data_IF_557001697589
#
_entry.id   IF_557001697589
#
_cell.length_a   1.000
_cell.length_b   1.000
_cell.length_c   1.000
_cell.angle_alpha   90.00
_cell.angle_beta   90.00
_cell.angle_gamma   90.00
#
_symmetry.space_group_name_H-M   'P 1'
#
loop_
_entity.id
_entity.type
_entity.pdbx_description
1 polymer ?
#
# COMPACT_ATOMS: atom_id res chain seq x y z
N UNK A 1 0.48 -14.29 -12.63
CA UNK A 1 1.18 -13.56 -11.93
C UNK A 1 2.31 -13.47 -10.39
N UNK A 2 3.47 -13.69 -10.69
CA UNK A 2 4.05 -14.03 -9.89
C UNK A 2 4.15 -13.58 -7.95
N UNK A 3 4.26 -12.59 -8.49
CA UNK A 3 4.33 -11.43 -7.12
C UNK A 3 3.68 -9.98 -7.49
N UNK A 4 3.02 -9.68 -6.77
CA UNK A 4 2.97 -7.95 -7.09
C UNK A 4 4.15 -7.14 -6.63
N UNK A 5 4.32 -6.16 -7.70
CA UNK A 5 5.77 -5.61 -7.14
C UNK A 5 5.63 -4.50 -6.11
N UNK A 6 5.36 -4.19 -5.03
CA UNK A 6 5.02 -3.15 -4.20
C UNK A 6 6.05 -2.23 -4.07
N UNK A 7 7.32 -2.50 -4.54
CA UNK A 7 8.45 -1.31 -4.48
C UNK A 7 8.60 -1.21 -5.85
N UNK A 8 7.84 -0.88 -6.77
CA UNK A 8 8.20 -0.76 -8.35
C UNK A 8 9.00 0.70 -8.61
N UNK A 9 8.03 1.51 -8.16
CA UNK A 9 9.16 2.64 -8.51
C UNK A 9 10.10 2.66 -7.60
N UNK A 10 11.11 3.51 -8.48
CA UNK A 10 12.64 3.60 -7.98
C UNK A 10 12.88 4.88 -7.37
N UNK A 11 11.73 5.22 -6.18
CA UNK A 11 11.81 6.11 -5.45
C UNK A 11 12.28 5.75 -4.44
N UNK A 12 13.60 5.87 -4.00
CA UNK A 12 14.36 5.54 -2.37
C UNK A 12 13.77 6.30 -1.57
N UNK A 13 13.15 5.78 -0.85
CA UNK A 13 12.65 6.78 0.49
C UNK A 13 13.28 6.35 1.79
N UNK A 14 13.97 7.28 2.77
CA UNK A 14 14.15 7.03 3.65
C UNK A 14 13.54 6.66 4.52
N UNK A 15 13.93 5.73 5.66
CA UNK A 15 12.87 5.11 6.77
C UNK A 15 12.57 6.06 7.30
N UNK A 16 12.98 7.09 7.87
CA UNK A 16 12.91 7.85 8.70
C UNK A 16 11.93 9.21 8.47
N UNK A 17 11.87 9.13 6.54
CA UNK A 17 11.22 10.05 6.08
C UNK A 17 9.46 9.98 6.30
N UNK A 18 8.92 10.95 6.65
CA UNK A 18 7.28 10.94 7.03
C UNK A 18 6.50 11.89 5.68
N UNK A 19 5.35 11.75 5.39
CA UNK A 19 4.43 12.21 5.05
C UNK A 19 3.60 12.85 5.37
N UNK A 20 2.83 13.88 5.22
CA UNK A 20 1.32 13.99 5.40
C UNK A 20 0.64 13.62 4.43
N UNK A 21 -0.96 13.72 4.50
CA UNK A 21 -1.97 13.34 3.67
C UNK A 21 -2.09 14.00 2.54
N UNK A 22 -1.44 15.56 2.36
CA UNK A 22 -1.32 16.16 1.57
C UNK A 22 -0.28 15.51 0.52
N UNK A 23 0.99 15.54 1.29
CA UNK A 23 2.58 15.12 0.35
C UNK A 23 1.99 13.80 -0.20
N UNK A 24 1.15 13.04 0.64
CA UNK A 24 1.10 11.39 0.01
C UNK A 24 0.59 12.03 -1.39
N UNK A 25 -0.35 12.46 -1.52
CA UNK A 25 -1.71 13.02 -2.64
C UNK A 25 -0.86 13.15 -3.56
N UNK A 26 -0.07 13.92 -3.37
CA UNK A 26 0.95 14.74 -4.14
C UNK A 26 2.13 13.10 -4.83
N UNK A 27 2.55 12.79 -4.15
CA UNK A 27 3.32 11.60 -4.91
C UNK A 27 2.71 10.44 -5.49
N UNK A 28 1.52 10.27 -4.97
CA UNK A 28 0.60 9.18 -5.73
C UNK A 28 -0.19 9.87 -6.60
N UNK A 29 -0.32 11.18 -7.25
CA UNK A 29 -1.03 11.92 -7.48
C UNK A 29 -2.13 11.39 -7.90
N UNK A 30 -3.00 11.60 -6.94
CA UNK A 30 -4.45 11.03 -6.39
C UNK A 30 -5.22 11.88 -5.41
N UNK A 31 -6.84 11.77 -4.93
CA UNK A 31 -6.95 13.42 -4.25
C UNK A 31 -7.16 12.32 -2.99
N UNK A 32 -7.03 13.10 -2.13
CA UNK A 32 -7.03 12.59 -0.73
C UNK A 32 -8.48 11.81 -0.24
N UNK A 33 -9.70 12.01 -1.09
CA UNK A 33 -10.66 10.69 -0.57
C UNK A 33 -10.46 9.49 -1.26
N UNK A 34 -9.44 9.17 -1.75
CA UNK A 34 -9.22 8.10 -2.31
C UNK A 34 -8.01 7.65 -1.03
N UNK A 35 -7.03 8.34 -1.01
CA UNK A 35 -6.18 7.35 0.35
C UNK A 35 -6.63 7.55 1.16
N UNK A 36 -7.84 8.41 2.05
CA UNK A 36 -8.46 8.19 3.11
C UNK A 36 -9.42 6.91 3.21
N UNK A 37 -9.79 6.44 1.74
CA UNK A 37 -10.99 5.49 1.68
C UNK A 37 -10.04 3.90 2.10
N UNK A 38 -8.79 4.18 1.50
CA UNK A 38 -7.42 3.36 1.73
C UNK A 38 -7.41 3.05 3.34
N UNK A 39 -7.17 4.33 3.84
CA UNK A 39 -7.04 4.29 5.35
C UNK A 39 -7.78 3.80 5.72
N UNK A 40 -9.13 3.89 5.45
CA UNK A 40 -10.56 3.02 6.34
C UNK A 40 -10.79 1.89 5.84
N UNK A 41 -10.02 1.35 4.62
CA UNK A 41 -9.95 -0.57 4.74
C UNK A 41 -8.86 -0.69 4.77
N UNK A 42 -8.29 -0.23 5.73
CA UNK A 42 -6.86 -0.61 6.51
C UNK A 42 -5.83 -0.98 5.32
N UNK A 43 -5.82 -0.50 4.18
CA UNK A 43 -4.72 -0.54 3.96
C UNK A 43 -3.50 0.32 4.03
N UNK A 44 -3.65 1.18 4.34
CA UNK A 44 -3.15 2.22 5.02
C UNK A 44 -2.87 2.46 6.19
N UNK A 45 -1.86 2.37 7.23
CA UNK A 45 -2.33 3.02 8.87
C UNK A 45 -1.11 4.36 9.02
N UNK A 46 -1.91 5.06 8.93
CA UNK A 46 -0.86 6.66 9.48
C UNK A 46 -0.80 6.16 10.96
N UNK A 47 -0.12 7.20 11.67
CA UNK A 47 0.26 7.60 12.70
C UNK A 47 -0.74 8.67 12.59
N UNK A 48 -1.43 9.24 13.94
CA UNK A 48 -1.73 10.34 14.41
C UNK A 48 -3.60 10.01 14.02
N UNK A 49 -4.40 10.44 14.83
CA UNK A 49 -5.89 10.10 14.91
C UNK A 49 -6.84 11.01 14.09
N UNK A 50 -6.33 12.29 13.32
CA UNK A 50 -7.24 12.81 12.73
C UNK A 50 -6.28 12.85 11.46
N UNK A 51 -7.26 12.91 10.49
CA UNK A 51 -6.42 13.03 8.83
C UNK A 51 -5.57 14.85 8.43
N UNK A 52 -5.83 15.52 9.07
CA UNK A 52 -4.37 16.57 8.93
C UNK A 52 -3.43 16.21 10.15
N UNK A 53 -3.92 15.31 10.98
CA UNK A 53 -2.06 14.75 11.80
C UNK A 53 -1.71 13.69 11.28
N UNK A 54 -2.26 13.03 10.08
CA UNK A 54 -1.68 11.92 9.53
C UNK A 54 -0.74 12.11 9.26
N UNK A 55 0.53 11.13 9.56
CA UNK A 55 1.67 10.87 9.08
C UNK A 55 2.05 9.49 8.74
N UNK A 56 2.55 9.50 7.24
CA UNK A 56 2.64 7.67 6.65
C UNK A 56 4.37 7.75 6.17
N UNK A 57 4.51 6.48 6.45
CA UNK A 57 5.67 6.36 6.56
C UNK A 57 6.27 5.99 4.85
N UNK A 58 7.54 5.54 4.59
CA UNK A 58 7.71 5.61 3.06
C UNK A 58 7.21 4.23 2.93
N UNK A 59 7.15 2.74 3.81
CA UNK A 59 6.47 1.94 3.00
C UNK A 59 5.02 2.02 2.80
N UNK A 60 4.18 2.70 3.73
CA UNK A 60 2.91 3.47 3.24
C UNK A 60 2.58 4.29 1.63
N UNK A 61 3.75 5.21 1.63
CA UNK A 61 3.81 5.40 -0.22
C UNK A 61 3.93 4.30 -1.02
N UNK A 62 4.69 3.39 -0.60
CA UNK A 62 4.66 2.22 -1.22
C UNK A 62 3.55 1.35 -1.52
N UNK A 63 2.54 1.33 -0.45
CA UNK A 63 2.00 0.49 -0.65
C UNK A 63 0.54 1.25 -0.99
N UNK A 64 0.48 2.27 -0.93
CA UNK A 64 -0.61 3.39 -1.46
C UNK A 64 -0.23 3.03 -3.02
N UNK A 65 0.90 3.50 -3.40
CA UNK A 65 1.10 3.52 -5.08
C UNK A 65 0.49 2.15 -6.05
N UNK A 66 0.88 0.72 -4.78
CA UNK A 66 0.73 -0.43 -5.28
C UNK A 66 -1.16 -0.17 -5.40
N UNK A 67 -1.43 -0.10 -4.01
CA UNK A 67 -3.04 0.09 -4.10
C UNK A 67 -4.09 0.79 -5.12
N UNK A 68 -3.14 1.75 -5.60
CA UNK A 68 -4.24 2.69 -6.50
C UNK A 68 -3.87 1.92 -7.89
N UNK A 69 -2.73 1.45 -8.23
CA UNK A 69 -2.08 0.81 -9.65
C UNK A 69 -3.41 -0.43 -9.95
N UNK A 70 -3.14 -1.03 -8.37
CA UNK A 70 -4.28 -2.47 -8.97
C UNK A 70 -6.08 -1.49 -8.49
N UNK A 71 -6.09 -0.85 -7.69
CA UNK A 71 -7.58 -0.49 -8.30
C UNK A 71 -7.94 0.13 -9.58
N UNK A 72 -6.92 0.80 -10.44
CA UNK A 72 -7.26 1.07 -11.65
C UNK A 72 -7.08 0.15 -12.82
N UNK A 73 -6.48 -0.72 -12.73
CA UNK A 73 -5.87 -1.99 -13.63
C UNK A 73 -6.97 -2.83 -13.49
N UNK A 74 -7.69 -2.93 -12.39
CA UNK A 74 -8.44 -3.73 -12.16
C UNK A 74 -9.82 -3.74 -11.81
N UNK A 75 -10.06 -2.21 -12.01
CA UNK A 75 -11.18 -1.71 -11.80
C UNK A 75 -12.08 -1.89 -10.21
N UNK A 76 -11.25 -2.09 -9.71
CA UNK A 76 -11.77 -2.67 -7.84
C UNK A 76 -11.63 -1.06 -7.40
N UNK A 77 -12.73 -1.10 -6.83
CA UNK A 77 -13.09 -0.28 -5.13
C UNK A 77 -12.54 -0.72 -4.07
N UNK A 78 -12.63 0.34 -3.40
CA UNK A 78 -11.27 0.21 -2.18
C UNK A 78 -11.77 -0.76 -1.13
N UNK A 79 -12.70 -1.76 -0.98
CA UNK A 79 -13.00 -2.72 -0.29
C UNK A 79 -12.37 -3.80 -1.15
N UNK A 80 -12.54 -3.94 -2.45
CA UNK A 80 -11.80 -5.01 -3.17
C UNK A 80 -10.34 -5.08 -3.16
N UNK A 81 -9.78 -3.66 -3.34
CA UNK A 81 -8.39 -3.68 -3.30
C UNK A 81 -8.04 -3.71 -2.02
N UNK A 82 -8.44 -3.83 -0.88
CA UNK A 82 -8.09 -4.00 0.49
C UNK A 82 -8.08 -5.70 0.54
N UNK A 83 -8.85 -5.88 -0.10
CA UNK A 83 -9.12 -7.52 -0.62
C UNK A 83 -7.89 -7.96 -1.36
N UNK A 84 -7.66 -7.63 -2.25
CA UNK A 84 -6.93 -8.09 -3.39
C UNK A 84 -5.24 -7.64 -2.37
N UNK A 85 -4.92 -7.10 -1.36
CA UNK A 85 -3.42 -6.56 -1.00
C UNK A 85 -3.55 -7.92 0.01
N UNK A 86 -4.66 -7.86 1.14
CA UNK A 86 -4.06 -8.99 2.06
C UNK A 86 -4.11 -10.42 1.44
N UNK A 87 -5.15 -10.40 0.15
CA UNK A 87 -4.47 -12.19 -0.50
C UNK A 87 -2.89 -12.06 -0.81
N UNK A 88 -2.93 -10.90 -1.57
CA UNK A 88 -1.09 -11.10 -2.18
C UNK A 88 -0.32 -11.55 -0.80
N UNK A 89 -0.30 -10.55 0.34
CA UNK A 89 0.35 -10.82 0.98
C UNK A 89 0.33 -12.07 2.09
N UNK A 90 -0.92 -12.57 1.68
CA UNK A 90 -1.34 -14.05 2.03
C UNK A 90 -0.25 -15.21 1.56
N UNK A 91 -0.83 -14.83 -0.02
CA UNK A 91 0.01 -15.54 -0.72
C UNK A 91 1.53 -15.15 -0.47
N UNK A 92 2.15 -14.26 -0.35
CA UNK A 92 3.44 -14.37 0.02
C UNK A 92 4.57 -14.49 0.90
N UNK A 93 3.53 -14.61 2.12
CA UNK A 93 4.08 -15.66 3.69
C UNK A 93 3.96 -17.16 3.25
N UNK A 94 3.09 -17.16 2.78
CA UNK A 94 2.78 -18.77 2.65
C UNK A 94 4.28 -19.85 1.34
N UNK A 95 3.86 -18.99 0.74
CA UNK A 95 5.31 -19.07 -0.05
C UNK A 95 6.49 -18.95 0.44
N UNK A 96 6.87 -17.95 1.47
CA UNK A 96 8.18 -17.72 1.97
C UNK A 96 8.34 -19.25 2.70
N UNK A 97 6.95 -19.52 3.08
CA UNK A 97 7.29 -20.72 4.18
C UNK A 97 7.47 -21.96 3.32
N UNK A 98 6.54 -22.15 2.34
CA UNK A 98 6.94 -23.14 1.41
C UNK A 98 8.93 -23.28 1.01
N UNK A 99 9.26 -22.13 0.77
CA UNK A 99 10.43 -21.93 0.70
C UNK A 99 11.34 -22.12 1.93
N UNK A 100 10.99 -21.68 2.74
CA UNK A 100 12.07 -22.29 4.02
C UNK A 100 11.95 -23.69 4.67
N UNK A 101 10.94 -23.97 4.16
CA UNK A 101 10.33 -26.01 4.38
C UNK A 101 11.12 -26.20 3.28
N UNK A 102 11.95 -25.93 2.12
CA UNK A 102 12.69 -26.76 0.84
C UNK A 102 11.90 -27.20 0.10
N UNK A 103 10.21 -26.46 0.24
CA UNK A 103 8.94 -27.34 -0.70
C UNK A 103 8.64 -26.77 -2.02
N UNK A 104 9.11 -25.79 -2.15
CA UNK A 104 8.78 -24.64 -3.15
C UNK A 104 10.29 -24.15 -3.85
#
# INVERSE_FOLDING_TARGET
MAHVQLAVDAVVVDETTQFSLAELCRACQADSARLVALVDEGVLEPAGQRPDEWRFSGAALQRARAALRLSRDLDLNPSGTALVIDLLAEIAALRAKLHRAGLA
#
